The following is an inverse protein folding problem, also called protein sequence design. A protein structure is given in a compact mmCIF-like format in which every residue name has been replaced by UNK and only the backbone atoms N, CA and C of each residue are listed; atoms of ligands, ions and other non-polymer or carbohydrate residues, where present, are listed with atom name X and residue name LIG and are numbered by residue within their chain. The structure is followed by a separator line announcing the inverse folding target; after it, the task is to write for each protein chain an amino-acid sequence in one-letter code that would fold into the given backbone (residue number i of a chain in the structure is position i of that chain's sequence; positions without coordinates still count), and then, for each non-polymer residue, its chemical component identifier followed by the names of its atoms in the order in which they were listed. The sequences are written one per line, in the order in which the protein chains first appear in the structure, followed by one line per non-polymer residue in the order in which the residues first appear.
data_IF_967062121355
#
_entry.id   IF_967062121355
#
_cell.length_a   1.000
_cell.length_b   1.000
_cell.length_c   1.000
_cell.angle_alpha   90.00
_cell.angle_beta   90.00
_cell.angle_gamma   90.00
#
_symmetry.space_group_name_H-M   'P 1'
#
loop_
_entity.id
_entity.type
_entity.pdbx_description
1 polymer ?
#
# COMPACT_ATOMS: atom_id res chain seq x y z
N UNK A 1 4.54 -19.58 12.09
CA UNK A 1 3.24 -18.96 10.52
C UNK A 1 2.53 -18.26 11.14
N UNK A 2 1.40 -18.75 12.21
CA UNK A 2 -0.31 -18.29 12.09
C UNK A 2 0.58 -16.85 12.60
N UNK A 3 1.61 -16.05 13.57
CA UNK A 3 1.86 -14.99 13.54
C UNK A 3 2.07 -13.92 12.47
N UNK A 4 2.93 -14.45 11.32
CA UNK A 4 3.63 -14.07 10.40
C UNK A 4 2.02 -13.55 9.30
N UNK A 5 1.14 -14.50 10.01
CA UNK A 5 -0.37 -14.35 8.82
C UNK A 5 -1.22 -13.33 9.28
N UNK A 6 -0.94 -13.25 10.87
CA UNK A 6 -1.87 -12.15 11.32
C UNK A 6 -1.24 -10.55 11.23
N UNK A 7 -0.21 -10.64 11.06
CA UNK A 7 0.39 -9.53 11.38
C UNK A 7 0.41 -8.58 9.98
N UNK A 8 0.31 -8.96 8.60
CA UNK A 8 0.00 -8.89 7.20
C UNK A 8 -1.68 -8.06 7.38
N UNK A 9 -2.73 -8.57 8.51
CA UNK A 9 -3.85 -8.15 8.83
C UNK A 9 -4.02 -7.09 9.62
N UNK A 10 -2.85 -7.21 10.93
CA UNK A 10 -2.90 -6.04 11.97
C UNK A 10 -1.96 -4.73 11.63
N UNK A 11 -0.96 -4.89 10.86
CA UNK A 11 -0.34 -3.81 10.60
C UNK A 11 -0.36 -3.33 8.92
N UNK A 12 -1.73 -3.87 8.01
CA UNK A 12 -2.32 -3.51 7.38
C UNK A 12 -2.74 -2.26 7.45
N UNK A 13 -3.18 -1.26 6.02
CA UNK A 13 -3.95 -0.01 6.44
C UNK A 13 -5.91 -0.28 6.70
N UNK A 14 -6.13 -1.45 6.23
CA UNK A 14 -7.35 -1.18 6.34
C UNK A 14 -7.89 -2.00 8.10
N UNK A 15 -8.85 -2.08 8.07
CA UNK A 15 -9.65 -2.21 9.43
C UNK A 15 -9.37 -3.57 9.46
N UNK A 16 -8.57 -4.25 10.74
CA UNK A 16 -8.14 -5.49 11.18
C UNK A 16 -9.76 -6.29 11.72
N UNK A 17 -10.03 -7.65 11.09
CA UNK A 17 -10.69 -8.27 11.03
C UNK A 17 -10.42 -9.35 11.79
N UNK A 18 -10.73 -10.21 12.89
CA UNK A 18 -9.68 -11.15 13.37
C UNK A 18 -10.67 -12.25 13.98
N UNK A 19 -10.69 -13.53 13.65
CA UNK A 19 -11.55 -14.64 14.19
C UNK A 19 -11.04 -15.00 15.59
N UNK A 20 -12.09 -14.95 16.50
CA UNK A 20 -11.89 -15.30 18.22
C UNK A 20 -11.31 -16.32 18.79
N UNK A 21 -10.13 -16.24 19.08
CA UNK A 21 -9.39 -17.43 19.22
C UNK A 21 -7.90 -17.73 18.23
N UNK A 22 -7.71 -16.64 17.50
CA UNK A 22 -6.90 -16.65 16.58
C UNK A 22 -5.82 -16.67 16.75
N UNK A 23 -5.46 -16.09 18.30
CA UNK A 23 -4.36 -15.39 19.01
C UNK A 23 -3.98 -16.65 19.99
N UNK A 24 -4.87 -18.18 19.88
CA UNK A 24 -4.73 -18.60 20.84
C UNK A 24 -4.56 -20.30 20.27
N UNK A 25 -3.97 -20.04 19.01
CA UNK A 25 -4.10 -20.83 17.94
C UNK A 25 -5.62 -21.81 17.60
N UNK A 26 -6.50 -21.45 17.41
CA UNK A 26 -8.01 -21.93 17.64
C UNK A 26 -8.11 -22.51 16.56
N UNK A 27 -8.22 -24.04 16.86
CA UNK A 27 -8.41 -24.95 16.32
C UNK A 27 -9.67 -25.64 16.25
N UNK A 28 -10.75 -26.35 15.13
CA UNK A 28 -12.00 -26.70 15.25
C UNK A 28 -11.91 -28.69 14.81
N UNK A 29 -10.85 -28.77 14.85
CA UNK A 29 -10.51 -30.41 14.17
C UNK A 29 -10.51 -30.33 12.98
N UNK A 30 -10.00 -29.56 12.06
CA UNK A 30 -10.41 -29.21 10.62
C UNK A 30 -11.85 -29.08 9.91
N UNK A 31 -12.50 -29.02 11.25
CA UNK A 31 -13.79 -28.70 9.98
C UNK A 31 -14.23 -27.45 9.99
N UNK A 32 -14.46 -27.06 8.45
CA UNK A 32 -14.72 -26.12 7.40
C UNK A 32 -16.12 -25.49 7.37
N UNK A 33 -16.77 -26.00 8.15
CA UNK A 33 -18.14 -25.43 8.00
C UNK A 33 -18.75 -25.67 9.71
N UNK A 34 -18.76 -25.23 10.89
CA UNK A 34 -18.87 -25.80 12.26
C UNK A 34 -19.85 -24.75 12.79
N UNK A 35 -21.30 -24.21 11.72
CA UNK A 35 -22.41 -23.73 12.22
C UNK A 35 -22.86 -24.61 13.07
N UNK A 36 -23.39 -25.53 12.79
CA UNK A 36 -24.39 -26.51 13.64
C UNK A 36 -23.30 -28.13 14.04
N UNK A 37 -21.91 -27.85 14.52
CA UNK A 37 -21.48 -28.80 15.13
C UNK A 37 -21.04 -29.04 16.64
N UNK A 38 -21.96 -28.30 17.12
CA UNK A 38 -22.29 -27.87 19.06
C UNK A 38 -21.29 -27.41 19.46
N UNK A 39 -20.84 -27.09 20.66
CA UNK A 39 -20.25 -26.59 21.50
C UNK A 39 -18.21 -27.80 21.29
N UNK A 40 -18.68 -28.87 20.95
CA UNK A 40 -17.21 -29.77 21.32
C UNK A 40 -16.69 -29.30 20.03
N UNK A 41 -16.64 -29.11 19.05
CA UNK A 41 -15.83 -28.69 17.66
C UNK A 41 -15.58 -27.06 17.72
N UNK A 42 -16.39 -26.48 18.42
CA UNK A 42 -16.32 -24.69 18.46
C UNK A 42 -15.62 -23.95 19.79
N UNK A 43 -15.46 -25.21 20.52
CA UNK A 43 -15.11 -24.79 22.16
C UNK A 43 -13.37 -23.99 21.80
N UNK A 44 -13.81 -22.68 22.71
CA UNK A 44 -12.41 -21.74 22.73
C UNK A 44 -12.19 -22.24 24.39
N UNK A 45 -10.53 -22.35 24.30
CA UNK A 45 -9.99 -22.20 25.90
C UNK A 45 -9.23 -21.40 26.32
N UNK A 46 -10.00 -20.25 27.08
CA UNK A 46 -10.03 -19.10 27.26
C UNK A 46 -8.17 -19.71 28.37
N UNK A 47 -8.09 -20.52 28.72
CA UNK A 47 -6.87 -20.89 29.62
C UNK A 47 -5.47 -21.26 29.18
N UNK A 48 -5.66 -21.41 27.88
CA UNK A 48 -4.73 -21.60 27.36
C UNK A 48 -4.11 -22.76 26.99
N UNK A 49 -4.84 -23.77 27.51
CA UNK A 49 -4.25 -25.26 28.10
C UNK A 49 -4.56 -26.33 26.76
N UNK A 50 -5.15 -25.77 26.01
CA UNK A 50 -4.75 -26.40 24.39
C UNK A 50 -5.56 -25.80 23.38
N UNK A 51 -5.84 -25.72 22.41
CA UNK A 51 -6.18 -25.20 21.11
C UNK A 51 -7.47 -25.97 20.55
N UNK A 52 -8.20 -26.92 20.91
CA UNK A 52 -9.28 -28.08 20.58
C UNK A 52 -8.98 -28.54 19.01
N UNK A 53 -7.33 -28.50 19.26
CA UNK A 53 -6.88 -29.42 17.88
C UNK A 53 -7.13 -31.49 17.84
N UNK A 54 -7.48 -32.03 17.07
CA UNK A 54 -7.52 -33.00 16.88
C UNK A 54 -8.65 -34.01 18.24
N UNK A 55 -9.90 -33.39 18.23
CA UNK A 55 -11.17 -33.94 19.32
C UNK A 55 -11.91 -34.58 18.16
N UNK A 56 -11.33 -35.59 17.06
CA UNK A 56 -12.42 -36.12 15.85
C UNK A 56 -12.42 -35.68 14.90
N UNK A 57 -13.02 -36.51 13.78
CA UNK A 57 -12.39 -35.95 12.23
C UNK A 57 -13.63 -35.46 12.54
N UNK A 58 -13.97 -34.05 11.45
CA UNK A 58 -15.18 -33.32 11.05
C UNK A 58 -16.34 -34.11 10.91
N UNK A 59 -17.52 -33.74 10.44
CA UNK A 59 -18.50 -33.99 10.27
C UNK A 59 -18.35 -34.23 8.78
N UNK A 60 -18.92 -35.89 8.22
CA UNK A 60 -19.28 -36.34 7.49
C UNK A 60 -19.73 -35.68 5.95
N UNK A 61 -20.92 -35.39 6.21
CA UNK A 61 -21.41 -34.10 5.20
C UNK A 61 -20.79 -32.96 4.74
N UNK A 62 -19.94 -32.55 5.44
CA UNK A 62 -19.46 -31.22 5.15
C UNK A 62 -17.76 -31.50 4.54
N UNK A 63 -17.62 -32.64 5.60
CA UNK A 63 -15.49 -32.56 4.99
C UNK A 63 -15.19 -34.16 5.05
N UNK A 64 -15.83 -35.29 4.76
CA UNK A 64 -16.46 -36.70 4.48
C UNK A 64 -14.75 -37.07 3.26
N UNK A 65 -15.03 -35.88 2.23
CA UNK A 65 -14.33 -36.09 1.09
C UNK A 65 -12.73 -35.24 1.79
N UNK A 66 -12.34 -35.20 2.76
CA UNK A 66 -10.95 -34.73 2.93
C UNK A 66 -10.62 -35.52 4.16
N UNK A 67 -11.53 -36.35 4.85
CA UNK A 67 -10.85 -37.02 5.68
C UNK A 67 -9.85 -37.94 5.86
N UNK A 68 -9.05 -38.90 4.52
CA UNK A 68 -7.85 -39.29 4.09
C UNK A 68 -7.13 -38.49 4.20
N UNK A 69 -7.10 -37.07 3.95
CA UNK A 69 -5.82 -35.94 4.12
C UNK A 69 -5.78 -35.91 5.32
N UNK A 70 -7.03 -35.73 6.21
CA UNK A 70 -7.15 -35.07 7.65
C UNK A 70 -6.48 -36.48 8.49
N UNK A 71 -6.56 -37.68 8.39
CA UNK A 71 -6.00 -38.51 8.77
C UNK A 71 -4.46 -38.66 9.23
N UNK A 72 -4.02 -38.32 7.82
CA UNK A 72 -2.57 -38.31 7.45
C UNK A 72 -1.68 -36.87 8.31
N UNK A 73 -2.61 -35.40 8.47
CA UNK A 73 -2.52 -34.67 9.01
C UNK A 73 -2.46 -34.54 10.73
N UNK A 74 -3.37 -35.52 11.15
CA UNK A 74 -3.69 -35.71 12.71
C UNK A 74 -2.62 -37.03 13.16
N UNK A 75 -1.89 -37.55 12.04
CA UNK A 75 -1.37 -38.48 12.58
C UNK A 75 -0.04 -38.35 12.77
N UNK A 76 0.29 -37.24 12.16
CA UNK A 76 1.93 -36.36 12.55
C UNK A 76 1.59 -36.02 14.13
N UNK A 77 2.37 -36.28 14.96
CA UNK A 77 2.77 -36.19 16.35
C UNK A 77 3.61 -34.97 16.44
N UNK A 78 3.98 -34.02 15.70
CA UNK A 78 3.99 -32.64 15.94
C UNK A 78 3.06 -31.71 15.38
N UNK A 79 1.82 -32.11 14.87
CA UNK A 79 1.03 -31.25 14.53
C UNK A 79 0.04 -30.57 15.53
N UNK A 80 0.17 -31.46 16.91
CA UNK A 80 -0.73 -30.42 18.26
C UNK A 80 0.43 -29.42 18.50
N UNK A 81 -0.17 -27.93 18.59
CA UNK A 81 0.30 -26.77 19.55
C UNK A 81 0.34 -27.28 21.22
N UNK A 82 1.41 -27.40 22.01
CA UNK A 82 1.28 -27.07 23.46
C UNK A 82 1.02 -25.55 24.28
N UNK A 83 1.21 -25.63 25.16
CA UNK A 83 0.23 -24.64 26.18
C UNK A 83 1.76 -23.21 25.90
N UNK A 84 2.79 -23.67 25.68
CA UNK A 84 3.74 -22.62 25.64
C UNK A 84 3.74 -21.95 24.33
N UNK A 85 3.21 -22.90 23.07
CA UNK A 85 2.94 -22.32 21.10
C UNK A 85 1.74 -21.75 21.53
N UNK A 86 0.55 -21.60 21.98
CA UNK A 86 -0.21 -20.69 22.16
C UNK A 86 -0.41 -19.66 23.10
N UNK A 87 0.63 -19.83 24.55
CA UNK A 87 0.90 -18.30 25.23
C UNK A 87 2.05 -17.85 24.50
N UNK A 88 2.54 -17.92 23.10
CA UNK A 88 3.60 -17.26 22.67
C UNK A 88 3.03 -16.75 21.56
N UNK A 89 1.95 -17.68 20.68
CA UNK A 89 1.17 -16.78 19.96
C UNK A 89 0.03 -15.49 20.45
N UNK A 90 -0.38 -15.92 21.45
CA UNK A 90 -1.20 -14.81 22.54
C UNK A 90 -0.62 -13.61 22.62
N UNK A 91 1.11 -14.11 22.97
CA UNK A 91 1.71 -12.96 23.25
C UNK A 91 1.98 -12.08 21.64
N UNK A 92 2.60 -12.64 21.15
CA UNK A 92 2.62 -12.08 19.76
C UNK A 92 1.69 -11.11 19.35
N UNK A 93 -0.08 -12.10 19.41
CA UNK A 93 -0.67 -11.14 18.73
C UNK A 93 -1.16 -9.64 19.27
N UNK A 94 -0.79 -9.66 21.13
CA UNK A 94 -0.84 -8.31 22.08
C UNK A 94 -0.06 -7.57 21.92
N UNK A 95 1.22 -7.96 21.26
CA UNK A 95 2.28 -7.05 20.74
C UNK A 95 2.29 -6.68 19.24
N UNK A 96 1.45 -7.55 18.43
CA UNK A 96 0.87 -6.62 16.95
C UNK A 96 -0.14 -5.48 17.13
N UNK A 97 -1.19 -6.11 18.28
CA UNK A 97 -1.89 -4.80 18.37
C UNK A 97 -1.29 -3.92 19.11
N UNK A 98 -0.49 -3.51 19.96
CA UNK A 98 0.44 -2.87 20.55
C UNK A 98 0.78 -2.10 19.85
N UNK A 99 2.06 -2.56 18.74
CA UNK A 99 2.24 -1.67 17.49
C UNK A 99 1.63 -1.59 17.00
N UNK A 100 0.43 -1.96 16.38
CA UNK A 100 -0.70 -0.60 15.56
C UNK A 100 -1.29 0.20 16.66
N UNK A 101 -1.40 -0.06 17.57
CA UNK A 101 -1.82 1.39 18.36
C UNK A 101 -0.93 2.80 18.71
N UNK A 102 0.20 2.10 18.30
CA UNK A 102 1.45 3.08 19.40
C UNK A 102 1.41 4.76 17.92
N UNK A 103 1.19 3.76 16.31
CA UNK A 103 1.69 5.35 15.77
C UNK A 103 -0.05 5.17 14.63
N UNK A 104 -0.39 6.22 14.75
CA UNK A 104 -1.66 6.90 13.44
C UNK A 104 -1.24 6.28 12.02
N UNK A 105 0.20 6.16 11.47
CA UNK A 105 0.69 5.82 10.13
C UNK A 105 0.25 4.45 10.02
N UNK A 106 0.00 3.50 11.00
CA UNK A 106 -0.89 2.03 10.62
C UNK A 106 -2.00 2.36 9.87
N UNK A 107 -2.78 2.98 10.54
CA UNK A 107 -4.47 3.40 10.41
C UNK A 107 -4.65 4.71 9.59
N UNK A 108 -4.32 5.12 8.61
CA UNK A 108 -4.39 6.68 7.57
C UNK A 108 -5.41 6.06 7.39
N UNK A 109 -6.32 8.14 7.34
CA UNK A 109 -7.50 8.38 7.47
C UNK A 109 -8.05 8.01 6.14
N UNK A 110 -7.31 8.44 4.64
CA UNK A 110 -7.64 8.83 3.52
C UNK A 110 -7.05 7.94 2.80
N UNK A 111 -7.64 7.62 1.71
CA UNK A 111 -6.73 7.01 0.27
C UNK A 111 -5.48 8.25 -0.31
N UNK A 112 -5.42 9.15 0.27
CA UNK A 112 -4.71 10.25 -0.77
C UNK A 112 -3.09 10.55 0.54
N UNK A 113 -3.64 10.56 2.13
CA UNK A 113 -2.71 9.97 3.22
C UNK A 113 -2.05 8.70 2.88
N UNK A 114 -2.67 7.39 2.13
CA UNK A 114 -2.30 5.97 1.86
C UNK A 114 -1.37 6.32 0.97
N UNK A 115 -1.34 6.92 -0.31
CA UNK A 115 -0.64 7.15 -1.22
C UNK A 115 0.52 7.65 -1.32
N UNK A 116 0.19 8.78 -0.19
CA UNK A 116 1.42 10.35 -0.24
C UNK A 116 2.56 9.11 0.93
N UNK A 117 2.01 8.19 1.62
CA UNK A 117 2.92 7.88 2.25
C UNK A 117 3.60 6.10 2.37
N UNK A 118 2.79 5.54 2.17
CA UNK A 118 2.70 3.94 2.21
C UNK A 118 3.24 3.63 0.66
N UNK A 119 4.49 2.89 0.92
CA UNK A 119 5.10 1.92 0.11
C UNK A 119 5.78 0.58 0.13
N UNK A 120 5.93 -0.06 -0.81
CA UNK A 120 6.13 -1.08 -1.37
C UNK A 120 7.53 -1.64 -1.89
N UNK A 121 8.96 -1.96 -0.91
CA UNK A 121 10.00 -1.78 -1.57
C UNK A 121 10.65 -3.24 -2.38
N UNK A 122 10.06 -4.23 -1.41
CA UNK A 122 10.59 -5.74 -2.39
C UNK A 122 9.29 -5.89 -3.35
N UNK A 123 9.69 -5.40 -4.57
CA UNK A 123 8.51 -5.34 -5.89
C UNK A 123 9.67 -5.88 -7.08
N UNK A 124 8.66 -5.90 -8.24
CA UNK A 124 9.47 -5.94 -9.79
C UNK A 124 9.62 -8.03 -9.99
N UNK A 125 10.32 -8.17 -10.97
CA UNK A 125 10.61 -9.40 -11.33
C UNK A 125 11.35 -9.79 -10.34
N UNK A 126 12.32 -8.91 -9.61
CA UNK A 126 13.97 -9.77 -8.75
C UNK A 126 13.35 -9.96 -7.47
N UNK A 127 12.12 -9.75 -7.27
CA UNK A 127 11.65 -9.52 -5.82
C UNK A 127 12.18 -10.76 -5.60
N UNK A 128 12.36 -11.31 -3.54
CA UNK A 128 12.79 -11.80 -2.89
C UNK A 128 11.01 -12.68 -2.64
N UNK A 129 10.62 -13.84 -3.43
CA UNK A 129 9.61 -14.78 -2.62
C UNK A 129 9.36 -14.61 -1.38
N UNK A 130 8.28 -14.54 -0.67
CA UNK A 130 7.85 -14.40 0.56
C UNK A 130 8.29 -13.41 1.20
N UNK A 131 8.83 -12.46 0.71
CA UNK A 131 9.58 -11.36 1.83
C UNK A 131 8.55 -10.30 1.09
N UNK A 132 7.73 -9.44 2.57
CA UNK A 132 6.53 -7.67 2.13
C UNK A 132 7.89 -6.82 2.65
N UNK A 133 8.07 -5.99 2.26
CA UNK A 133 8.40 -4.48 2.77
C UNK A 133 7.68 -3.53 2.75
N UNK A 134 6.78 -3.04 3.95
CA UNK A 134 5.95 -2.32 3.85
C UNK A 134 7.08 -0.91 4.24
N UNK A 135 6.85 0.20 3.98
CA UNK A 135 7.39 1.56 4.32
C UNK A 135 6.24 2.32 4.73
N UNK A 136 6.61 3.28 5.53
CA UNK A 136 5.57 4.51 5.66
C UNK A 136 6.00 5.82 6.11
N UNK A 137 5.77 6.50 5.33
CA UNK A 137 6.44 7.80 5.41
C UNK A 137 6.01 8.87 6.36
N UNK A 138 6.43 9.34 7.15
CA UNK A 138 5.81 10.79 7.91
C UNK A 138 7.19 11.70 8.04
N UNK A 139 8.27 11.73 7.07
CA UNK A 139 8.86 13.10 6.81
C UNK A 139 8.08 13.98 5.90
N UNK A 140 9.30 15.22 5.86
CA UNK A 140 8.67 16.03 5.35
C UNK A 140 7.59 16.19 3.89
N UNK A 141 8.52 15.30 3.55
CA UNK A 141 7.92 15.32 1.88
C UNK A 141 6.37 14.77 1.99
N UNK A 142 5.96 14.01 2.76
CA UNK A 142 5.03 13.36 3.40
C UNK A 142 3.67 14.64 3.56
N UNK A 143 3.99 15.79 3.64
CA UNK A 143 3.63 16.43 4.57
C UNK A 143 3.66 17.05 6.04
N UNK A 144 2.00 17.03 6.38
CA UNK A 144 2.31 17.41 8.04
C UNK A 144 2.47 15.69 8.70
N UNK A 145 3.38 15.91 9.71
CA UNK A 145 3.59 14.88 10.42
C UNK A 145 1.99 14.37 10.82
N UNK A 146 1.91 13.26 10.99
CA UNK A 146 0.85 12.80 12.03
C UNK A 146 1.33 11.93 12.75
N UNK A 147 2.81 11.53 13.24
CA UNK A 147 3.44 10.91 13.99
C UNK A 147 4.59 11.87 14.66
N UNK A 148 4.37 12.21 15.98
CA UNK A 148 5.32 13.14 16.79
C UNK A 148 6.43 12.19 16.99
N UNK A 149 6.73 11.26 16.93
CA UNK A 149 7.53 10.19 17.78
C UNK A 149 8.27 9.03 16.64
N UNK A 150 7.74 9.22 14.98
CA UNK A 150 8.83 8.80 13.91
C UNK A 150 8.41 9.32 12.92
N UNK A 151 9.72 9.84 12.24
CA UNK A 151 9.79 10.23 11.19
C UNK A 151 9.66 9.04 10.10
N UNK A 152 9.45 8.09 10.02
CA UNK A 152 9.00 6.58 9.59
C UNK A 152 8.81 5.35 9.91
N UNK A 153 8.35 4.36 9.67
CA UNK A 153 8.25 3.21 10.13
C UNK A 153 8.62 2.50 8.91
N UNK A 154 9.63 1.19 8.91
CA UNK A 154 8.81 0.11 8.29
C UNK A 154 8.98 -1.13 8.99
N UNK A 155 7.87 -2.14 7.91
CA UNK A 155 6.97 -3.07 8.82
C UNK A 155 7.66 -4.31 7.36
N UNK A 156 8.26 -5.34 8.01
CA UNK A 156 9.26 -6.31 7.10
C UNK A 156 8.29 -7.67 7.86
N UNK A 157 7.69 -8.67 6.90
CA UNK A 157 6.91 -9.45 7.01
C UNK A 157 7.82 -10.68 6.34
N UNK A 158 9.00 -11.24 7.00
CA UNK A 158 9.49 -12.47 6.10
C UNK A 158 8.98 -13.90 6.52
N UNK A 159 8.10 -14.65 5.67
CA UNK A 159 7.35 -15.84 5.73
C UNK A 159 8.34 -17.00 4.66
N UNK A 160 9.68 -16.40 4.56
CA UNK A 160 10.49 -17.86 4.16
C UNK A 160 11.13 -18.62 5.54
N UNK A 161 11.71 -19.86 5.11
CA UNK A 161 12.77 -20.37 6.19
C UNK A 161 14.11 -20.01 6.22
N UNK A 162 14.20 -18.77 5.94
CA UNK A 162 15.38 -18.37 6.12
C UNK A 162 15.80 -16.79 6.67
N UNK A 163 16.71 -16.66 7.14
CA UNK A 163 16.97 -14.93 7.41
C UNK A 163 17.34 -14.20 6.03
N UNK A 164 16.05 -13.66 6.00
CA UNK A 164 16.44 -11.95 4.62
C UNK A 164 16.95 -10.79 4.85
N UNK A 165 18.20 -10.13 4.19
CA UNK A 165 18.34 -8.55 4.14
C UNK A 165 17.84 -8.27 3.07
N UNK A 166 17.48 -7.28 3.09
CA UNK A 166 16.75 -6.10 2.64
C UNK A 166 17.70 -4.72 2.47
N UNK A 167 17.46 -4.32 1.52
CA UNK A 167 19.06 -3.01 1.31
C UNK A 167 17.81 -2.04 0.79
N UNK A 168 17.61 -0.79 1.73
CA UNK A 168 17.14 0.20 0.96
C UNK A 168 17.91 1.54 1.34
N UNK A 169 17.87 1.85 0.03
CA UNK A 169 19.28 3.01 -0.27
C UNK A 169 18.47 4.51 0.59
N UNK A 170 19.71 4.98 1.35
CA UNK A 170 18.71 6.21 1.68
C UNK A 170 18.41 5.91 3.35
N UNK A 171 17.92 5.15 3.50
CA UNK A 171 17.22 4.60 5.21
C UNK A 171 18.35 4.70 6.24
N UNK A 172 18.38 5.70 7.14
CA UNK A 172 19.14 5.98 8.09
C UNK A 172 18.41 6.04 9.66
N UNK A 173 18.94 5.54 10.57
CA UNK A 173 18.79 5.44 11.79
C UNK A 173 17.55 4.63 12.80
N UNK A 174 17.38 3.76 11.37
CA UNK A 174 16.10 2.89 12.14
C UNK A 174 16.69 2.10 13.33
N UNK A 175 15.33 1.91 14.22
CA UNK A 175 15.79 0.76 15.35
C UNK A 175 14.84 -0.20 15.42
N UNK A 176 14.62 -1.52 15.89
CA UNK A 176 13.82 -2.37 16.02
C UNK A 176 12.58 -1.87 17.00
N UNK A 177 11.36 -1.90 16.79
CA UNK A 177 10.56 -1.39 17.58
C UNK A 177 10.17 -1.78 19.33
N UNK A 178 10.33 -0.89 20.15
CA UNK A 178 10.56 -0.80 21.83
C UNK A 178 9.77 -2.47 22.14
N UNK A 179 8.66 -2.72 21.33
CA UNK A 179 7.87 -3.75 21.98
C UNK A 179 8.47 -4.89 21.49
N UNK A 180 9.16 -4.88 20.04
CA UNK A 180 9.90 -6.18 19.65
C UNK A 180 10.67 -6.44 20.72
N UNK A 181 11.93 -5.37 20.85
CA UNK A 181 13.31 -5.43 21.67
C UNK A 181 12.78 -6.34 22.78
N UNK A 182 11.40 -6.03 23.41
CA UNK A 182 11.34 -6.48 24.87
C UNK A 182 10.06 -7.37 24.61
N UNK A 183 10.27 -8.27 22.98
CA UNK A 183 9.28 -9.51 23.52
C UNK A 183 9.75 -10.55 23.75
N UNK A 184 8.34 -11.11 24.02
CA UNK A 184 8.58 -13.16 24.60
C UNK A 184 9.30 -13.73 23.49
N UNK A 185 9.44 -13.11 22.25
CA UNK A 185 9.88 -13.97 21.22
C UNK A 185 11.23 -13.91 21.08
N UNK A 186 12.43 -14.66 21.26
CA UNK A 186 13.54 -14.42 20.86
C UNK A 186 14.34 -14.22 19.71
N UNK A 187 13.32 -15.11 18.98
CA UNK A 187 13.32 -14.67 17.30
C UNK A 187 13.64 -13.48 16.66
N UNK A 188 12.62 -12.59 17.15
CA UNK A 188 12.51 -10.57 16.59
C UNK A 188 13.20 -10.27 17.08
N UNK A 189 13.53 -10.43 18.41
CA UNK A 189 14.82 -9.65 18.67
C UNK A 189 15.91 -9.57 18.21
N UNK A 190 16.97 -10.63 17.03
CA UNK A 190 17.46 -10.82 16.50
C UNK A 190 17.51 -10.07 14.90
N UNK A 191 16.52 -9.25 14.93
CA UNK A 191 15.98 -8.42 13.54
C UNK A 191 16.88 -7.16 13.73
N UNK A 192 17.79 -6.67 12.94
CA UNK A 192 18.32 -5.21 12.82
C UNK A 192 18.78 -4.12 11.96
N UNK A 193 18.84 -3.38 11.85
CA UNK A 193 19.17 -2.59 10.92
C UNK A 193 20.72 -2.48 11.21
N UNK A 194 21.41 -2.18 9.94
CA UNK A 194 22.68 -1.69 9.77
C UNK A 194 23.47 -1.46 8.25
N UNK A 195 23.75 -0.30 7.81
CA UNK A 195 24.40 0.26 6.74
C UNK A 195 23.25 0.46 6.04
N UNK A 196 21.89 0.98 5.77
CA UNK A 196 21.33 0.62 5.10
C UNK A 196 20.44 -0.53 4.81
N UNK A 197 20.69 -1.36 5.74
CA UNK A 197 20.37 -2.83 5.26
C UNK A 197 19.06 -3.62 6.50
N UNK A 198 17.81 -4.00 6.15
CA UNK A 198 17.23 -4.68 7.06
C UNK A 198 17.82 -5.88 7.19
N UNK A 199 17.94 -6.48 8.04
CA UNK A 199 18.12 -8.12 8.60
C UNK A 199 16.83 -8.66 9.38
N UNK A 200 16.22 -9.89 8.83
CA UNK A 200 15.22 -9.86 9.66
C UNK A 200 14.62 -11.59 9.34
N UNK A 201 15.05 -12.82 10.97
CA UNK A 201 14.82 -13.33 10.96
C UNK A 201 13.56 -14.35 9.93
N UNK A 202 13.86 -15.72 9.36
CA UNK A 202 13.07 -16.90 8.81
C UNK A 202 11.80 -16.50 9.37
N UNK A 203 10.52 -17.07 8.74
CA UNK A 203 9.13 -17.18 9.55
C UNK A 203 9.09 -15.70 10.72
N UNK A 204 9.19 -14.47 10.63
CA UNK A 204 9.63 -13.01 11.66
C UNK A 204 8.73 -11.85 10.70
N UNK A 205 7.75 -11.38 11.71
CA UNK A 205 7.94 -10.29 11.29
C UNK A 205 8.30 -8.89 12.24
N UNK A 206 9.06 -8.35 11.46
CA UNK A 206 10.02 -7.07 12.26
C UNK A 206 9.22 -5.92 11.59
N UNK A 207 9.22 -4.79 12.83
CA UNK A 207 8.73 -3.19 12.54
C UNK A 207 9.91 -2.48 13.27
N UNK A 208 10.57 -1.68 12.53
CA UNK A 208 11.51 -0.84 12.98
C UNK A 208 10.78 0.65 12.21
N UNK A 209 11.70 1.56 13.48
CA UNK A 209 10.76 2.64 13.22
C UNK A 209 12.21 3.43 13.42
N UNK A 210 12.11 5.10 12.43
CA UNK A 210 13.15 5.93 12.44
C UNK A 210 12.83 7.11 13.62
N UNK A 211 12.98 7.35 14.72
CA UNK A 211 12.80 7.92 15.65
C UNK A 211 12.85 9.70 14.79
N UNK A 212 11.71 10.34 15.06
CA UNK A 212 11.85 11.60 14.66
C UNK A 212 12.87 12.60 16.32
N UNK A 213 13.34 13.58 16.03
CA UNK A 213 14.34 13.84 16.30
C UNK A 213 13.66 15.42 16.86
N UNK A 214 14.38 16.45 17.16
CA UNK A 214 13.74 18.06 17.79
C UNK A 214 12.84 18.48 16.79
N UNK A 215 12.94 18.02 15.26
CA UNK A 215 12.13 18.41 14.41
C UNK A 215 11.67 17.51 13.19
N UNK A 216 10.91 17.29 12.72
CA UNK A 216 10.09 16.71 11.56
C UNK A 216 11.07 16.54 10.27
N UNK A 217 11.36 14.96 10.16
CA UNK A 217 13.41 14.44 9.27
C UNK A 217 12.30 14.19 8.30
N UNK A 218 13.82 13.89 7.47
CA UNK A 218 13.45 13.47 6.07
C UNK A 218 12.31 12.34 5.92
N UNK A 219 12.46 11.46 6.92
CA UNK A 219 11.67 10.24 6.39
C UNK A 219 11.73 9.00 5.82
N UNK A 220 10.94 8.45 5.11
CA UNK A 220 11.64 7.69 3.95
C UNK A 220 10.45 7.84 3.16
N UNK A 221 10.59 8.69 2.14
CA UNK A 221 9.79 9.02 0.69
C UNK A 221 8.98 7.76 -0.16
N UNK A 222 8.05 7.62 -0.56
CA UNK A 222 7.88 6.85 -1.44
C UNK A 222 8.36 6.98 -2.55
N UNK A 223 9.14 5.54 -3.21
CA UNK A 223 10.02 5.80 -3.91
C UNK A 223 9.16 4.72 -5.44
N UNK A 224 9.06 5.23 -6.62
CA UNK A 224 8.30 4.53 -7.43
C UNK A 224 9.88 4.11 -8.80
N UNK A 225 10.32 4.57 -8.28
CA UNK A 225 12.39 3.79 -9.64
C UNK A 225 12.01 2.58 -10.13
N UNK A 226 11.99 2.24 -9.23
CA UNK A 226 11.14 0.34 -9.62
C UNK A 226 10.59 -0.05 -10.05
N UNK A 227 8.88 0.52 -9.71
CA UNK A 227 7.83 0.28 -10.06
C UNK A 227 6.91 0.30 -11.34
N UNK A 228 6.29 -0.94 -11.63
CA UNK A 228 5.82 -0.60 -12.59
C UNK A 228 4.68 0.47 -12.70
N UNK A 229 4.57 1.60 -12.89
CA UNK A 229 3.27 3.16 -12.87
C UNK A 229 2.20 2.89 -13.77
N UNK A 230 2.96 2.34 -14.72
CA UNK A 230 2.11 2.48 -16.35
C UNK A 230 0.65 2.49 -16.29
N UNK A 231 0.21 1.66 -15.65
CA UNK A 231 -1.52 1.60 -14.94
C UNK A 231 -1.72 2.41 -13.89
N UNK A 232 -1.00 3.42 -13.72
CA UNK A 232 -1.42 4.49 -12.28
C UNK A 232 -1.80 5.28 -12.61
N UNK A 233 -3.20 5.99 -12.80
CA UNK A 233 -3.34 7.37 -12.61
C UNK A 233 -2.28 8.57 -12.20
N UNK A 234 -1.68 9.40 -12.62
CA UNK A 234 -1.27 10.24 -11.60
C UNK A 234 -1.69 11.17 -10.76
N UNK A 235 -2.94 11.74 -10.98
CA UNK A 235 -4.27 12.62 -10.06
C UNK A 235 -4.61 11.62 -9.57
N UNK A 236 -4.75 10.47 -9.20
CA UNK A 236 -5.20 9.87 -8.53
C UNK A 236 -6.76 9.29 -8.85
N UNK A 237 -7.56 9.81 -8.02
CA UNK A 237 -9.03 9.80 -8.28
C UNK A 237 -9.69 11.04 -8.66
N UNK A 238 -8.60 12.32 -8.89
CA UNK A 238 -8.97 13.41 -9.46
C UNK A 238 -9.49 13.01 -11.32
N UNK A 239 -10.46 13.41 -11.39
CA UNK A 239 -10.45 13.98 -12.94
C UNK A 239 -10.32 14.68 -13.45
N UNK A 240 -8.88 14.76 -14.24
CA UNK A 240 -8.59 15.50 -15.31
C UNK A 240 -9.74 16.21 -16.26
N UNK A 241 -9.49 17.88 -16.36
CA UNK A 241 -10.38 18.15 -17.32
C UNK A 241 -9.64 19.43 -18.28
N UNK A 242 -10.09 19.27 -19.55
CA UNK A 242 -10.12 20.67 -20.48
C UNK A 242 -10.80 21.63 -20.08
N UNK A 243 -10.46 22.98 -19.22
CA UNK A 243 -11.03 23.88 -18.83
C UNK A 243 -10.85 25.18 -19.68
N UNK A 244 -12.07 25.84 -19.95
CA UNK A 244 -11.48 27.01 -21.33
C UNK A 244 -12.81 27.58 -21.83
N UNK A 245 -12.17 28.43 -22.85
CA UNK A 245 -13.26 29.27 -23.59
C UNK A 245 -14.56 28.11 -24.55
N UNK A 246 -14.27 26.99 -24.71
CA UNK A 246 -14.88 25.90 -25.36
C UNK A 246 -16.08 25.40 -24.37
N UNK A 247 -15.94 25.93 -22.91
CA UNK A 247 -16.54 25.49 -22.13
C UNK A 247 -16.99 26.45 -20.73
N UNK A 248 -16.88 27.50 -21.34
CA UNK A 248 -17.38 28.43 -19.94
C UNK A 248 -16.36 28.38 -19.45
N UNK A 249 -14.74 27.56 -18.81
CA UNK A 249 -14.13 27.27 -17.74
C UNK A 249 -14.58 26.66 -16.96
N UNK A 250 -15.62 25.59 -17.30
CA UNK A 250 -16.40 24.97 -16.28
C UNK A 250 -15.45 23.48 -16.05
N UNK A 251 -15.51 22.68 -15.36
CA UNK A 251 -15.37 21.35 -15.03
C UNK A 251 -16.94 20.91 -15.40
N UNK A 252 -17.08 20.31 -17.08
CA UNK A 252 -17.92 19.86 -17.59
C UNK A 252 -17.61 18.21 -18.05
N UNK A 253 -18.27 16.86 -17.67
CA UNK A 253 -18.07 15.95 -18.04
C UNK A 253 -18.04 15.78 -19.49
N UNK A 254 -18.25 16.46 -20.53
CA UNK A 254 -17.92 16.23 -21.66
C UNK A 254 -16.45 16.32 -21.99
N UNK A 255 -15.82 17.60 -21.34
CA UNK A 255 -14.84 17.51 -21.44
C UNK A 255 -13.67 17.02 -20.70
N UNK A 256 -13.94 15.98 -19.36
CA UNK A 256 -13.39 15.24 -19.00
C UNK A 256 -12.40 14.36 -19.86
N UNK A 257 -10.97 14.05 -19.43
CA UNK A 257 -10.27 13.29 -19.57
C UNK A 257 -10.34 11.91 -19.83
N UNK A 258 -10.04 11.05 -20.19
CA UNK A 258 -9.56 9.62 -20.16
C UNK A 258 -8.01 9.29 -19.80
N UNK A 259 -7.92 8.57 -18.80
CA UNK A 259 -6.66 8.09 -18.60
C UNK A 259 -6.38 7.00 -19.70
N UNK A 260 -5.46 6.84 -19.50
CA UNK A 260 -4.93 5.15 -20.71
C UNK A 260 -3.34 4.58 -20.06
N UNK A 261 -2.43 5.04 -20.42
CA UNK A 261 -1.34 4.74 -19.67
C UNK A 261 -0.37 5.76 -19.61
N UNK A 262 1.01 5.30 -18.46
CA UNK A 262 2.08 6.08 -18.48
C UNK A 262 1.77 7.26 -18.42
N UNK A 263 1.17 7.80 -17.65
CA UNK A 263 0.53 9.49 -17.32
C UNK A 263 -0.26 9.95 -18.06
N UNK A 264 -0.44 9.06 -19.33
CA UNK A 264 -1.47 9.61 -20.62
C UNK A 264 -2.70 9.73 -19.83
N UNK A 265 -3.16 11.13 -20.13
CA UNK A 265 -4.82 11.84 -20.18
C UNK A 265 -5.09 12.27 -21.76
N UNK A 266 -5.75 11.79 -22.39
CA UNK A 266 -6.71 12.22 -23.89
C UNK A 266 -8.45 12.68 -23.36
N UNK A 267 -8.86 13.67 -24.28
CA UNK A 267 -10.02 13.69 -24.55
C UNK A 267 -9.85 14.63 -26.12
N UNK A 268 -10.96 14.17 -26.95
CA UNK A 268 -10.62 14.43 -28.73
C UNK A 268 -12.41 15.39 -28.72
N UNK A 269 -12.35 16.24 -29.16
CA UNK A 269 -13.79 16.90 -29.30
C UNK A 269 -13.33 18.17 -31.15
N UNK A 270 -14.92 18.11 -31.16
CA UNK A 270 -14.73 19.24 -32.34
C UNK A 270 -14.63 20.57 -32.04
N UNK A 271 -13.96 21.71 -32.25
CA UNK A 271 -13.52 22.72 -32.11
C UNK A 271 -14.15 23.57 -33.48
N UNK A 272 -14.80 24.61 -33.41
CA UNK A 272 -15.35 25.67 -34.67
C UNK A 272 -13.85 26.95 -34.74
N UNK A 273 -13.73 27.20 -35.88
CA UNK A 273 -12.63 28.24 -36.11
C UNK A 273 -12.99 29.25 -35.00
N UNK A 274 -11.77 29.40 -34.11
CA UNK A 274 -11.56 30.54 -32.69
C UNK A 274 -10.54 30.22 -32.42
N UNK A 275 -9.66 31.37 -31.58
CA UNK A 275 -9.25 31.58 -30.79
C UNK A 275 -9.76 30.80 -29.36
N UNK A 276 -9.14 29.98 -28.81
CA UNK A 276 -9.37 29.41 -27.38
C UNK A 276 -8.42 29.33 -26.27
N UNK A 277 -9.07 30.15 -25.08
CA UNK A 277 -7.96 30.39 -24.20
C UNK A 277 -8.28 28.57 -23.17
N UNK A 278 -7.31 28.09 -22.75
CA UNK A 278 -7.30 26.80 -21.78
C UNK A 278 -6.60 26.62 -20.80
N UNK A 279 -7.05 25.54 -19.60
CA UNK A 279 -5.77 25.21 -18.85
C UNK A 279 -6.45 23.43 -18.85
N UNK A 280 -5.48 22.87 -18.11
CA UNK A 280 -5.80 21.60 -17.38
C UNK A 280 -6.13 21.58 -16.33
N UNK A 281 -7.02 20.65 -15.42
CA UNK A 281 -7.18 20.98 -14.22
C UNK A 281 -8.55 20.01 -13.67
N UNK A 282 -8.37 20.28 -12.19
CA UNK A 282 -9.61 18.99 -11.62
C UNK A 282 -11.11 19.96 -11.56
N UNK A 283 -11.46 19.38 -10.62
CA UNK A 283 -12.84 19.96 -10.41
C UNK A 283 -12.78 21.07 -9.63
N UNK A 284 -11.82 21.42 -8.70
CA UNK A 284 -11.89 22.79 -8.28
C UNK A 284 -10.50 22.95 -8.96
N UNK A 285 -9.89 24.50 -8.85
CA UNK A 285 -8.16 25.14 -8.79
C UNK A 285 -7.50 24.74 -8.53
N UNK A 286 -8.13 24.48 -7.18
CA UNK A 286 -6.41 23.77 -6.43
C UNK A 286 -5.91 22.52 -6.25
N UNK A 287 -6.63 21.31 -6.57
CA UNK A 287 -6.40 20.31 -7.22
C UNK A 287 -5.56 20.11 -8.14
N UNK A 288 -5.75 20.97 -9.17
CA UNK A 288 -4.90 20.71 -10.06
C UNK A 288 -5.26 21.73 -11.35
N UNK A 289 -4.32 22.88 -11.02
CA UNK A 289 -4.68 24.25 -12.55
C UNK A 289 -3.00 24.20 -13.48
N UNK A 290 -3.12 23.61 -14.09
CA UNK A 290 -2.12 23.42 -15.62
C UNK A 290 -2.00 24.27 -16.55
N UNK A 291 -1.23 25.58 -16.70
CA UNK A 291 -1.31 26.27 -17.81
C UNK A 291 -0.22 26.36 -18.83
N UNK A 292 0.08 27.03 -19.39
CA UNK A 292 1.30 26.37 -20.60
C UNK A 292 2.28 27.19 -19.67
N UNK A 293 2.46 28.20 -18.97
CA UNK A 293 2.98 28.81 -18.25
C UNK A 293 4.04 27.33 -17.06
N UNK A 294 3.35 26.59 -17.20
CA UNK A 294 3.45 25.17 -16.17
C UNK A 294 3.89 23.84 -16.48
N UNK A 295 4.08 24.24 -17.97
CA UNK A 295 4.28 22.84 -18.93
C UNK A 295 5.04 22.65 -19.84
N UNK A 296 5.50 22.03 -20.47
CA UNK A 296 6.07 21.62 -22.17
C UNK A 296 5.29 21.61 -23.03
N UNK A 297 5.86 21.54 -23.97
CA UNK A 297 4.78 21.60 -25.08
C UNK A 297 5.47 20.36 -26.12
N UNK A 298 4.90 18.80 -26.31
CA UNK A 298 5.06 18.00 -27.10
C UNK A 298 5.28 18.32 -28.50
N UNK A 299 6.81 18.00 -28.89
CA UNK A 299 6.83 18.09 -30.47
C UNK A 299 5.83 17.50 -31.27
N UNK A 300 5.47 18.26 -32.43
CA UNK A 300 4.33 17.93 -33.34
C UNK A 300 2.93 18.84 -32.88
N UNK A 301 2.79 19.10 -31.60
CA UNK A 301 1.57 20.39 -31.02
C UNK A 301 1.93 21.17 -31.74
N UNK A 302 0.34 21.79 -31.94
CA UNK A 302 0.08 23.14 -32.61
C UNK A 302 0.66 23.61 -31.10
N UNK A 303 1.29 24.96 -31.56
CA UNK A 303 1.54 26.50 -30.62
C UNK A 303 0.46 26.39 -29.71
N UNK A 304 0.54 26.42 -28.16
CA UNK A 304 -0.34 27.01 -27.31
C UNK A 304 0.48 28.15 -26.39
N UNK A 305 1.32 28.75 -26.93
CA UNK A 305 1.91 29.97 -26.18
C UNK A 305 2.60 29.48 -24.90
N UNK A 306 3.06 30.06 -24.12
CA UNK A 306 4.07 30.25 -22.83
C UNK A 306 3.11 31.08 -21.53
N UNK A 307 2.08 31.11 -21.64
CA UNK A 307 1.99 32.48 -20.71
C UNK A 307 0.68 31.78 -20.22
N UNK A 308 0.33 31.74 -18.85
CA UNK A 308 -0.86 31.56 -18.41
C UNK A 308 -1.66 30.51 -18.67
N UNK A 309 -2.80 31.37 -19.18
CA UNK A 309 -3.61 30.03 -19.84
C UNK A 309 -2.75 29.40 -21.49
N UNK A 310 -3.33 28.74 -21.99
CA UNK A 310 -3.24 28.17 -23.00
C UNK A 310 -3.65 28.77 -24.39
N UNK A 311 -2.99 29.08 -25.33
CA UNK A 311 -3.63 29.65 -26.34
C UNK A 311 -3.98 28.62 -27.67
N UNK A 312 -4.90 28.55 -27.81
CA UNK A 312 -5.16 27.36 -28.99
C UNK A 312 -5.84 28.25 -30.10
N UNK A 313 -5.20 28.56 -31.34
CA UNK A 313 -6.01 29.00 -32.54
C UNK A 313 -6.26 28.03 -33.84
N UNK A 314 -7.46 27.98 -33.55
CA UNK A 314 -8.27 26.91 -34.59
C UNK A 314 -8.79 27.70 -35.66
N UNK A 315 -7.72 27.28 -36.79
CA UNK A 315 -7.76 28.14 -38.47
C UNK A 315 -8.86 27.10 -39.11
N UNK A 316 -9.04 25.74 -38.64
CA UNK A 316 -10.16 24.96 -39.37
C UNK A 316 -10.97 24.82 -38.35
N UNK A 317 -12.24 24.29 -38.60
CA UNK A 317 -13.06 23.29 -38.31
C UNK A 317 -12.61 22.07 -37.70
N UNK A 318 -13.15 21.19 -36.70
CA UNK A 318 -12.83 19.92 -36.94
C UNK A 318 -12.61 19.28 -35.68
N UNK A 319 -11.78 17.93 -35.61
CA UNK A 319 -11.82 17.13 -34.51
C UNK A 319 -10.51 18.08 -34.01
N UNK A 320 -9.87 17.77 -32.58
CA UNK A 320 -9.03 18.06 -32.46
C UNK A 320 -8.47 17.14 -30.83
N UNK A 321 -7.88 16.70 -30.61
CA UNK A 321 -7.33 16.14 -29.57
C UNK A 321 -5.84 16.34 -28.67
N UNK A 322 -6.64 16.86 -27.35
CA UNK A 322 -5.80 17.55 -25.99
C UNK A 322 -5.13 16.00 -25.49
N UNK A 323 -3.92 16.05 -25.62
CA UNK A 323 -3.38 15.27 -24.38
C UNK A 323 -2.13 15.65 -23.51
N UNK A 324 -2.52 14.91 -22.22
CA UNK A 324 -2.06 15.38 -21.10
C UNK A 324 -1.02 14.37 -20.42
N UNK A 325 0.39 14.27 -20.46
CA UNK A 325 1.33 13.84 -19.86
C UNK A 325 1.92 13.68 -18.63
N UNK A 326 1.25 13.33 -17.46
CA UNK A 326 1.56 13.83 -16.32
C UNK A 326 2.51 12.73 -15.21
N UNK A 327 3.16 12.04 -16.33
CA UNK A 327 4.29 11.10 -15.89
C UNK A 327 5.27 11.86 -14.71
N UNK A 328 5.70 12.68 -14.77
CA UNK A 328 6.07 13.87 -13.52
C UNK A 328 5.35 13.81 -12.52
N UNK A 329 4.55 13.30 -11.91
CA UNK A 329 3.85 13.27 -10.53
C UNK A 329 4.40 11.54 -10.13
N UNK A 330 4.62 10.95 -11.07
CA UNK A 330 4.87 9.30 -10.40
C UNK A 330 6.17 9.17 -11.01
N UNK A 331 7.50 9.90 -11.74
CA UNK A 331 8.57 9.56 -12.16
C UNK A 331 9.43 11.12 -11.55
N UNK A 332 10.12 11.07 -10.49
CA UNK A 332 11.18 11.99 -10.23
C UNK A 332 12.08 12.90 -11.20
N UNK A 333 12.38 11.67 -12.44
CA UNK A 333 13.41 12.25 -13.16
C UNK A 333 12.71 13.17 -14.34
N UNK A 334 11.10 13.05 -14.35
CA UNK A 334 10.70 14.14 -14.89
C UNK A 334 10.30 15.45 -14.63
N UNK A 335 10.66 16.49 -14.59
CA UNK A 335 10.39 18.03 -13.97
C UNK A 335 8.83 18.15 -14.09
N UNK A 336 8.31 18.34 -14.96
CA UNK A 336 6.61 18.75 -16.05
C UNK A 336 5.73 17.67 -16.88
N UNK A 337 5.00 18.88 -16.44
CA UNK A 337 4.00 18.03 -17.51
C UNK A 337 4.22 18.13 -18.83
N UNK A 338 3.89 16.98 -19.72
CA UNK A 338 4.13 17.84 -21.11
C UNK A 338 2.05 17.87 -21.59
N UNK A 339 1.90 18.32 -22.74
CA UNK A 339 1.14 18.76 -23.26
C UNK A 339 1.41 18.45 -24.63
N UNK A 340 -0.23 18.29 -25.38
CA UNK A 340 -0.11 18.60 -26.89
C UNK A 340 -1.41 18.56 -27.36
N UNK A 341 -1.67 19.37 -28.35
CA UNK A 341 -3.32 19.10 -29.18
C UNK A 341 -2.60 19.46 -30.40
N UNK A 342 -3.53 18.36 -31.46
CA UNK A 342 -3.02 18.09 -32.45
C UNK A 342 -4.44 17.93 -33.28
N UNK A 343 -4.98 18.51 -34.68
CA UNK A 343 -5.72 18.02 -35.39
C UNK A 343 -5.60 16.95 -35.96
N UNK A 344 -6.81 16.07 -36.03
CA UNK A 344 -6.81 14.26 -36.45
C UNK A 344 -7.52 14.63 -37.82
#
# INVERSE_FOLDING_TARGET
MQSVSLSTVMLGQGIPFIHMGSELLRSKSMQRDSYDSGDWYNRVMFDGTNNNWNVGLPREDKDGANWDLIKTIIADPTAKPDADDIELTKQQFLELLKIRSSSELFRLDTADEVMKRVDFRNVGEEQVEGLIVMSIDDGVSAGKSLDSANDAIVAIVNSTNESQSFKITGATDFTLHDVQKNSEDDIVKGASFAAETFTVPALTTAVFVQAQGDAQGVGLPVDNSDKDVSSIPPYGQTTVYVRGDMNGWGATDNWAMSFVANGIYYVTKTLEVKEYGFKFSGATWEQLDLGCNSVELASGSIDLGTDGNCQLSVTEAGSYTFTLNAIHELDDNVEKAVVSVIKN
#
